data_IF_429107380424
#
_entry.id   IF_429107380424
#
_cell.length_a   1.000
_cell.length_b   1.000
_cell.length_c   1.000
_cell.angle_alpha   90.00
_cell.angle_beta   90.00
_cell.angle_gamma   90.00
#
_symmetry.space_group_name_H-M   'P 1'
#
loop_
_entity.id
_entity.type
_entity.pdbx_description
1 polymer ?
#
# COMPACT_ATOMS: atom_id res chain seq x y z
N UNK A 1 -21.51 6.41 -21.95
CA UNK A 1 -20.47 7.10 -21.23
C UNK A 1 -19.08 6.11 -21.89
N UNK A 2 -17.89 6.93 -23.12
CA UNK A 2 -16.90 6.25 -23.60
C UNK A 2 -15.60 6.55 -22.94
N UNK A 3 -15.08 5.58 -22.32
CA UNK A 3 -13.61 5.31 -21.37
C UNK A 3 -12.61 6.17 -21.97
N UNK A 4 -12.57 6.71 -22.81
CA UNK A 4 -11.88 7.50 -23.67
C UNK A 4 -11.47 8.57 -23.43
N UNK A 5 -12.64 9.07 -22.72
CA UNK A 5 -12.66 10.30 -22.17
C UNK A 5 -11.55 10.76 -20.66
N UNK A 6 -10.45 9.42 -20.50
CA UNK A 6 -9.47 9.92 -19.06
C UNK A 6 -8.08 10.10 -19.43
N UNK A 7 -7.74 10.80 -19.52
CA UNK A 7 -6.66 11.23 -20.03
C UNK A 7 -5.44 10.93 -18.63
N UNK A 8 -4.09 10.27 -19.09
CA UNK A 8 -3.16 10.22 -18.02
C UNK A 8 -2.63 11.72 -17.16
N UNK A 9 -2.82 12.79 -18.06
CA UNK A 9 -3.29 13.91 -16.74
C UNK A 9 -3.98 14.22 -16.02
N UNK A 10 -5.17 13.69 -15.97
CA UNK A 10 -6.14 13.42 -14.91
C UNK A 10 -6.03 12.54 -13.64
N UNK A 11 -5.27 11.59 -13.85
CA UNK A 11 -5.20 10.53 -13.24
C UNK A 11 -3.91 11.23 -12.15
N UNK A 12 -2.95 11.85 -12.57
CA UNK A 12 -1.70 12.91 -12.35
C UNK A 12 -2.34 13.69 -11.17
N UNK A 13 -3.12 14.62 -12.05
CA UNK A 13 -3.32 15.55 -11.34
C UNK A 13 -4.32 14.72 -9.98
N UNK A 14 -5.41 14.14 -10.16
CA UNK A 14 -6.13 13.46 -9.14
C UNK A 14 -4.74 12.97 -7.75
N UNK A 15 -3.79 12.08 -8.35
CA UNK A 15 -2.65 11.60 -7.35
C UNK A 15 -2.00 12.82 -6.91
N UNK A 16 -2.06 14.11 -7.67
CA UNK A 16 -0.81 14.88 -6.73
C UNK A 16 -1.70 15.60 -5.77
N UNK A 17 -2.92 15.72 -5.96
CA UNK A 17 -4.10 16.20 -4.99
C UNK A 17 -3.78 14.86 -4.21
N UNK A 18 -4.43 13.95 -3.85
CA UNK A 18 -4.85 12.91 -2.90
C UNK A 18 -3.64 12.80 -2.31
N UNK A 19 -2.21 12.41 -2.56
CA UNK A 19 -0.67 12.34 -2.72
C UNK A 19 -0.24 13.35 -1.45
N UNK A 20 -0.82 14.53 -1.38
CA UNK A 20 -0.16 15.61 -0.54
C UNK A 20 -1.23 15.25 0.53
N UNK A 21 -2.24 14.25 0.91
CA UNK A 21 -3.07 14.05 2.41
C UNK A 21 -2.94 13.01 2.84
N UNK A 22 -2.56 12.06 1.22
CA UNK A 22 -2.72 10.36 1.97
C UNK A 22 -1.59 9.23 0.96
N UNK A 23 -0.44 9.61 0.94
CA UNK A 23 0.37 8.89 -0.33
C UNK A 23 0.08 7.29 0.02
N UNK A 24 -0.50 6.58 0.63
CA UNK A 24 -0.72 5.16 0.98
C UNK A 24 -1.96 5.05 -0.14
N UNK A 25 -3.19 5.97 0.48
CA UNK A 25 -4.11 5.54 -0.55
C UNK A 25 -3.95 5.77 -1.67
N UNK A 26 -3.47 6.59 -2.16
CA UNK A 26 -3.48 7.16 -3.36
C UNK A 26 -2.87 6.14 -4.49
N UNK A 27 -1.64 5.11 -3.88
CA UNK A 27 -1.02 4.26 -4.35
C UNK A 27 -1.66 2.98 -3.99
N UNK A 28 -2.44 2.69 -3.71
CA UNK A 28 -3.55 1.69 -3.34
C UNK A 28 -4.82 2.07 -4.74
N UNK A 29 -4.92 3.33 -4.70
CA UNK A 29 -6.34 3.61 -5.92
C UNK A 29 -5.17 3.41 -7.36
N UNK A 30 -4.37 4.24 -7.59
CA UNK A 30 -3.32 3.79 -8.43
C UNK A 30 -2.93 2.30 -9.18
N UNK A 31 -3.02 1.44 -7.97
CA UNK A 31 -3.11 -0.27 -8.16
C UNK A 31 -4.43 -0.84 -8.68
N UNK A 32 -5.19 -0.31 -8.41
CA UNK A 32 -6.31 -1.03 -8.28
C UNK A 32 -7.08 -0.61 -10.17
N UNK A 33 -6.47 0.23 -10.51
CA UNK A 33 -7.08 0.83 -11.99
C UNK A 33 -6.63 -0.02 -12.79
N UNK A 34 -5.57 -0.66 -13.06
CA UNK A 34 -5.50 -1.58 -14.52
C UNK A 34 -5.92 -2.93 -14.20
N UNK A 35 -6.99 -3.43 -13.07
CA UNK A 35 -7.86 -4.03 -12.70
C UNK A 35 -9.40 -4.23 -13.26
N UNK A 36 -9.83 -2.81 -13.21
CA UNK A 36 -11.16 -2.45 -13.61
C UNK A 36 -10.54 -1.87 -15.06
N UNK A 37 -9.77 -1.38 -15.21
CA UNK A 37 -9.60 -1.36 -17.08
C UNK A 37 -9.54 -2.85 -17.87
N UNK A 38 -8.48 -3.55 -17.08
CA UNK A 38 -8.65 -5.56 -18.04
C UNK A 38 -10.32 -5.75 -18.10
N UNK A 39 -10.36 -5.44 -17.08
CA UNK A 39 -12.02 -6.20 -17.17
C UNK A 39 -13.00 -5.12 -18.31
N UNK A 40 -12.46 -3.91 -18.30
CA UNK A 40 -13.28 -3.07 -19.12
C UNK A 40 -12.82 -3.12 -20.74
N UNK A 41 -11.83 -3.53 -21.07
CA UNK A 41 -10.82 -3.75 -22.08
C UNK A 41 -11.33 -5.35 -22.95
N UNK A 42 -11.49 -6.05 -22.02
CA UNK A 42 -11.92 -7.74 -22.56
C UNK A 42 -13.70 -7.66 -22.93
N UNK A 43 -14.27 -6.91 -22.30
CA UNK A 43 -15.87 -6.84 -22.67
C UNK A 43 -16.08 -5.26 -23.99
N UNK A 44 -14.86 -4.63 -24.21
CA UNK A 44 -14.87 -3.95 -24.91
C UNK A 44 -15.18 -2.13 -24.86
N UNK A 45 -15.55 -1.96 -23.66
CA UNK A 45 -15.89 -1.06 -22.69
C UNK A 45 -14.24 0.23 -22.36
N UNK A 46 -13.20 -0.52 -22.43
CA UNK A 46 -12.16 0.59 -23.01
C UNK A 46 -11.24 -0.12 -23.98
N UNK A 47 -10.40 0.86 -24.46
CA UNK A 47 -9.25 0.46 -25.72
C UNK A 47 -7.69 0.12 -24.74
N UNK A 48 -7.96 0.51 -23.43
CA UNK A 48 -6.63 0.47 -22.57
C UNK A 48 -6.53 1.07 -21.47
N UNK A 49 -5.18 0.63 -20.70
CA UNK A 49 -4.90 1.59 -19.59
C UNK A 49 -4.57 2.75 -19.41
N UNK A 50 -5.04 4.11 -19.18
CA UNK A 50 -4.03 5.09 -19.41
C UNK A 50 -3.07 5.17 -18.81
N UNK A 51 -3.19 4.67 -17.82
CA UNK A 51 -2.19 5.11 -15.98
C UNK A 51 -0.43 4.12 -16.74
N UNK A 52 -0.28 3.52 -18.03
CA UNK A 52 1.04 2.57 -18.34
C UNK A 52 2.08 3.80 -18.26
N UNK A 53 3.24 3.73 -17.53
CA UNK A 53 4.15 4.52 -17.65
C UNK A 53 4.11 5.57 -16.16
N UNK A 54 2.98 5.41 -15.23
CA UNK A 54 2.88 6.30 -14.19
C UNK A 54 3.90 6.09 -12.95
N UNK A 55 4.67 6.58 -12.16
CA UNK A 55 4.96 5.86 -10.98
C UNK A 55 4.35 5.76 -9.70
N UNK A 56 5.13 5.80 -8.90
CA UNK A 56 4.22 5.39 -7.27
C UNK A 56 4.57 6.82 -6.71
N UNK A 57 3.88 7.55 -5.79
CA UNK A 57 4.17 7.96 -4.94
C UNK A 57 5.10 7.70 -3.65
N UNK A 58 6.30 8.09 -3.74
CA UNK A 58 7.12 7.54 -2.80
C UNK A 58 6.31 7.41 -1.39
N UNK A 59 7.16 5.89 -0.94
CA UNK A 59 6.58 5.52 0.26
C UNK A 59 7.24 6.37 1.42
N UNK A 60 7.33 7.28 2.53
CA UNK A 60 8.33 7.12 3.78
C UNK A 60 8.83 5.90 3.83
N UNK A 61 10.17 5.41 3.86
CA UNK A 61 10.49 4.97 4.65
C UNK A 61 10.36 4.60 6.23
N UNK A 62 9.63 3.42 6.96
CA UNK A 62 9.72 4.04 8.01
C UNK A 62 11.20 4.19 9.45
N UNK A 63 11.27 5.16 9.77
CA UNK A 63 12.51 5.58 10.29
C UNK A 63 13.18 5.08 11.09
N UNK A 64 12.77 3.47 12.34
CA UNK A 64 13.17 2.82 13.09
C UNK A 64 12.27 1.50 13.39
N UNK A 65 12.89 0.77 13.31
CA UNK A 65 12.80 -0.60 13.61
C UNK A 65 12.63 -0.97 15.27
N UNK A 66 12.09 -1.43 15.83
CA UNK A 66 12.09 -2.10 17.07
C UNK A 66 13.01 -2.77 17.28
N UNK A 67 14.12 -2.89 18.71
CA UNK A 67 15.20 -3.28 19.11
C UNK A 67 14.52 -4.54 19.92
N UNK A 68 15.42 -5.87 19.52
CA UNK A 68 15.01 -6.56 20.86
C UNK A 68 15.03 -6.66 22.49
N UNK A 69 15.82 -4.95 22.42
CA UNK A 69 15.75 -5.19 24.21
C UNK A 69 14.27 -4.04 24.27
N UNK A 70 13.73 -3.19 23.27
CA UNK A 70 12.38 -2.94 23.58
C UNK A 70 11.50 -3.69 23.80
N UNK A 71 11.01 -4.96 22.45
CA UNK A 71 10.32 -6.06 22.50
C UNK A 71 10.40 -6.57 23.63
N UNK A 72 11.49 -6.67 24.46
CA UNK A 72 11.43 -7.63 25.93
C UNK A 72 10.98 -6.71 26.98
N UNK A 73 10.99 -5.95 26.90
CA UNK A 73 9.88 -4.69 27.45
C UNK A 73 8.50 -4.55 27.70
N UNK A 74 8.52 -4.95 26.19
CA UNK A 74 7.02 -4.98 26.30
C UNK A 74 6.16 -6.00 26.30
N UNK A 75 6.88 -7.30 25.96
CA UNK A 75 6.13 -8.32 26.48
C UNK A 75 6.35 -8.53 27.72
N UNK A 76 7.27 -8.12 29.04
CA UNK A 76 7.47 -8.27 30.21
C UNK A 76 5.99 -7.54 30.86
N UNK A 77 5.72 -6.44 30.10
CA UNK A 77 4.58 -5.62 30.97
C UNK A 77 3.36 -6.00 30.14
N UNK A 78 3.08 -6.77 28.94
CA UNK A 78 1.58 -6.79 27.97
C UNK A 78 0.90 -7.76 29.06
N UNK A 79 -0.17 -7.84 28.54
CA UNK A 79 -1.30 -8.76 28.62
C UNK A 79 -1.12 -10.09 28.20
N UNK A 80 -1.49 -10.94 28.97
CA UNK A 80 -1.28 -12.67 28.25
C UNK A 80 -1.74 -13.05 26.77
N UNK A 81 -3.00 -12.38 26.32
CA UNK A 81 -2.94 -12.37 25.20
C UNK A 81 -2.39 -11.31 23.94
N UNK A 82 -1.30 -10.35 24.69
CA UNK A 82 -0.76 -9.80 23.60
C UNK A 82 0.69 -10.48 23.80
N UNK A 83 1.17 -11.27 24.50
CA UNK A 83 2.46 -12.26 25.09
C UNK A 83 2.56 -13.21 23.79
N UNK A 84 1.25 -13.62 24.49
CA UNK A 84 0.97 -14.73 22.64
C UNK A 84 1.02 -14.45 21.63
N UNK A 85 0.38 -13.53 20.74
CA UNK A 85 0.47 -12.88 19.71
C UNK A 85 1.89 -12.48 19.36
N UNK A 86 2.53 -11.61 20.58
CA UNK A 86 3.72 -11.68 20.41
C UNK A 86 4.85 -12.99 19.63
N UNK A 87 4.95 -13.33 20.44
CA UNK A 87 5.42 -14.92 19.99
C UNK A 87 5.18 -15.45 18.71
N UNK A 88 3.65 -15.52 18.09
CA UNK A 88 3.35 -15.70 16.88
C UNK A 88 3.89 -15.15 15.77
N UNK A 89 3.74 -13.84 16.29
CA UNK A 89 4.54 -13.09 15.12
C UNK A 89 6.17 -13.35 15.33
N UNK A 90 7.04 -13.00 16.35
CA UNK A 90 8.14 -13.59 16.20
C UNK A 90 8.62 -14.85 16.14
N UNK A 91 7.58 -16.04 15.80
CA UNK A 91 7.82 -16.80 14.97
C UNK A 91 7.71 -17.44 13.26
N UNK A 92 6.97 -16.04 13.06
CA UNK A 92 6.18 -16.24 12.14
C UNK A 92 7.05 -15.20 11.16
N UNK A 93 7.84 -14.39 11.73
CA UNK A 93 8.42 -13.29 10.64
C UNK A 93 9.76 -13.52 9.92
N UNK A 94 10.05 -13.82 8.79
CA UNK A 94 10.78 -14.20 8.30
C UNK A 94 12.58 -13.21 8.66
N UNK A 95 13.34 -13.85 9.47
CA UNK A 95 14.45 -12.75 10.23
C UNK A 95 15.06 -11.94 9.43
N UNK A 96 14.30 -10.58 9.96
CA UNK A 96 14.98 -9.07 8.69
C UNK A 96 13.62 -8.52 8.33
N UNK A 97 12.37 -9.30 8.89
CA UNK A 97 10.99 -8.12 8.63
C UNK A 97 10.96 -7.59 10.27
N UNK A 98 10.86 -6.63 10.16
CA UNK A 98 10.26 -5.47 11.21
C UNK A 98 8.81 -5.88 11.58
N UNK A 99 9.12 -6.88 12.98
CA UNK A 99 7.60 -6.70 13.31
C UNK A 99 6.97 -6.10 14.21
N UNK A 100 6.27 -4.74 13.25
CA UNK A 100 6.14 -3.21 13.83
C UNK A 100 6.56 -2.50 12.79
#
# INVERSE_FOLDING_TARGET
>A
MTSTAIKPEDIRRYMDVTGKKRHAQANHERSSMPQVYRWGYQRGFAPGNPRVNMDKSPKPQKDRCITDEEDLVIYENASGPVNAAMEIAYLSAPRGFPIF
#
